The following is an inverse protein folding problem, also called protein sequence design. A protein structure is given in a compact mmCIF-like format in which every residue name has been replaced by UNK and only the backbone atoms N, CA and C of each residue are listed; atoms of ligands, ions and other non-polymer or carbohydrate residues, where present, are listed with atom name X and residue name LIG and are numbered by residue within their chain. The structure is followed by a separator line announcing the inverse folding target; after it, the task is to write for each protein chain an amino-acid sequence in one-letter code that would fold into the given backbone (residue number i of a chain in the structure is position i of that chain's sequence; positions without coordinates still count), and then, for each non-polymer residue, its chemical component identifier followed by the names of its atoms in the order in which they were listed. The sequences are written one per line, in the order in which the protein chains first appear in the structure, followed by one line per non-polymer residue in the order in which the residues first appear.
data_IF_182409491273
#
_entry.id   IF_182409491273
#
_cell.length_a   1.000
_cell.length_b   1.000
_cell.length_c   1.000
_cell.angle_alpha   90.00
_cell.angle_beta   90.00
_cell.angle_gamma   90.00
#
_symmetry.space_group_name_H-M   'P 1'
#
loop_
_entity.id
_entity.type
_entity.pdbx_description
1 polymer ?
#
# COMPACT_ATOMS: atom_id res chain seq x y z
N UNK A 1 7.56 -13.46 -18.91
CA UNK A 1 7.70 -11.86 -19.58
C UNK A 1 8.81 -11.68 -19.46
N UNK A 2 9.51 -11.11 -20.57
CA UNK A 2 10.95 -10.20 -21.03
C UNK A 2 11.09 -8.90 -19.91
N UNK A 3 12.04 -8.66 -19.15
CA UNK A 3 11.70 -7.34 -18.61
C UNK A 3 11.98 -5.74 -19.53
N UNK A 4 11.30 -5.11 -19.16
CA UNK A 4 11.06 -3.91 -19.94
C UNK A 4 12.41 -3.52 -20.71
N UNK A 5 12.00 -2.88 -22.03
CA UNK A 5 13.31 -2.50 -22.82
C UNK A 5 13.83 -0.93 -21.73
N UNK A 6 12.88 -0.63 -21.86
CA UNK A 6 13.14 0.66 -21.47
C UNK A 6 11.51 1.93 -21.01
N UNK A 7 12.09 3.23 -20.85
CA UNK A 7 10.63 4.13 -19.77
C UNK A 7 9.85 3.71 -20.35
N UNK A 8 9.32 3.81 -22.07
CA UNK A 8 8.02 3.94 -22.83
C UNK A 8 7.44 2.60 -22.62
N UNK A 9 7.78 1.31 -22.14
CA UNK A 9 7.02 0.33 -21.68
C UNK A 9 6.60 0.25 -20.28
N UNK A 10 7.49 0.87 -19.14
CA UNK A 10 6.68 0.67 -18.20
C UNK A 10 5.78 2.12 -18.51
N UNK A 11 5.99 3.27 -19.09
CA UNK A 11 4.58 4.02 -19.05
C UNK A 11 3.20 3.21 -19.96
N UNK A 12 3.74 2.96 -20.63
CA UNK A 12 2.41 2.02 -21.53
C UNK A 12 1.68 1.05 -20.32
N UNK A 13 2.57 0.51 -19.42
CA UNK A 13 2.13 -0.49 -18.93
C UNK A 13 1.21 0.47 -17.33
N UNK A 14 1.61 1.45 -17.60
CA UNK A 14 1.00 2.31 -16.32
C UNK A 14 0.22 3.27 -16.98
N UNK A 15 -0.18 3.53 -17.95
CA UNK A 15 -1.27 4.25 -19.00
C UNK A 15 -2.62 2.89 -19.09
N UNK A 16 -2.01 2.15 -19.07
CA UNK A 16 -3.05 0.91 -19.27
C UNK A 16 -3.63 0.30 -17.81
N UNK A 17 -3.38 0.96 -16.87
CA UNK A 17 -3.46 0.37 -15.39
C UNK A 17 -4.85 1.41 -15.30
N UNK A 18 -5.61 1.37 -14.21
CA UNK A 18 -7.00 1.78 -13.71
C UNK A 18 -6.87 2.83 -13.53
N UNK A 19 -7.86 4.33 -13.61
CA UNK A 19 -7.88 5.69 -13.22
C UNK A 19 -7.38 5.69 -11.66
N UNK A 20 -7.73 4.64 -11.19
CA UNK A 20 -7.60 5.23 -9.91
C UNK A 20 -6.07 4.97 -9.51
N UNK A 21 -5.42 4.15 -10.11
CA UNK A 21 -3.82 3.94 -9.98
C UNK A 21 -3.17 4.87 -10.36
N UNK A 22 -3.60 5.34 -11.42
CA UNK A 22 -2.81 6.48 -12.16
C UNK A 22 -2.95 7.66 -11.16
N UNK A 23 -4.18 8.16 -10.96
CA UNK A 23 -4.24 9.15 -10.14
C UNK A 23 -3.97 9.33 -8.81
N UNK A 24 -3.63 8.20 -8.11
CA UNK A 24 -2.74 7.73 -6.69
C UNK A 24 -1.53 8.50 -7.36
N UNK A 25 -0.72 8.04 -8.33
CA UNK A 25 0.62 8.27 -8.52
C UNK A 25 0.66 9.43 -10.05
N UNK A 26 0.32 10.56 -9.35
CA UNK A 26 0.14 11.90 -9.90
C UNK A 26 1.12 12.09 -10.75
N UNK A 27 2.44 11.87 -9.91
CA UNK A 27 4.01 12.67 -11.13
C UNK A 27 4.66 11.31 -11.55
N UNK A 28 3.95 10.24 -11.50
CA UNK A 28 4.89 9.26 -12.10
C UNK A 28 4.93 9.18 -13.67
N UNK A 29 4.16 9.68 -14.61
CA UNK A 29 4.68 9.74 -15.71
C UNK A 29 5.91 11.35 -16.05
N UNK A 30 6.49 11.85 -15.02
CA UNK A 30 7.23 12.77 -15.33
C UNK A 30 8.57 12.01 -14.65
N UNK A 31 8.44 11.31 -13.67
CA UNK A 31 9.50 10.86 -12.88
C UNK A 31 10.12 9.71 -13.87
N UNK A 32 9.29 9.02 -14.61
CA UNK A 32 10.11 7.87 -15.39
C UNK A 32 10.35 8.82 -16.46
N UNK A 33 10.82 9.87 -16.95
CA UNK A 33 10.76 10.05 -18.29
C UNK A 33 11.58 11.07 -18.43
N UNK A 34 11.94 11.79 -16.96
CA UNK A 34 13.02 13.15 -16.46
C UNK A 34 13.92 12.73 -15.55
N UNK A 35 13.78 11.85 -14.83
CA UNK A 35 14.04 12.00 -13.54
C UNK A 35 15.57 10.21 -13.28
N UNK A 36 16.03 10.37 -12.97
CA UNK A 36 17.03 8.80 -12.74
C UNK A 36 15.91 7.83 -11.97
N UNK A 37 16.12 6.57 -12.08
CA UNK A 37 15.61 5.37 -11.53
C UNK A 37 15.32 4.72 -10.11
N UNK A 38 16.25 5.34 -9.69
CA UNK A 38 16.17 5.49 -8.35
C UNK A 38 15.14 6.44 -7.63
N UNK A 39 15.01 7.89 -7.60
CA UNK A 39 14.14 9.21 -7.49
C UNK A 39 12.59 8.74 -8.19
N UNK A 40 12.79 7.94 -9.19
CA UNK A 40 11.33 7.19 -9.44
C UNK A 40 11.07 6.08 -8.43
N UNK A 41 11.91 5.32 -7.84
CA UNK A 41 11.70 4.37 -7.10
C UNK A 41 10.78 4.72 -5.74
N UNK A 42 12.00 5.44 -5.75
CA UNK A 42 11.62 6.28 -4.07
C UNK A 42 10.69 6.80 -3.67
N UNK A 43 10.36 7.57 -4.97
CA UNK A 43 9.20 8.25 -4.49
C UNK A 43 7.55 7.24 -5.12
N UNK A 44 8.03 6.01 -6.04
CA UNK A 44 6.63 5.16 -5.62
C UNK A 44 7.08 4.65 -4.70
N UNK A 45 8.21 3.67 -3.76
CA UNK A 45 7.58 3.37 -3.08
C UNK A 45 6.83 4.30 -1.47
N UNK A 46 7.52 5.73 -1.19
CA UNK A 46 6.89 6.30 -0.25
C UNK A 46 5.60 6.33 -0.65
N UNK A 47 5.04 6.10 -1.29
CA UNK A 47 3.12 6.30 -1.91
C UNK A 47 2.97 4.35 -1.49
N UNK A 48 3.55 3.82 -1.89
CA UNK A 48 3.39 2.11 -1.30
C UNK A 48 3.29 2.31 -0.08
N UNK A 49 4.27 3.03 0.78
CA UNK A 49 4.21 2.93 2.29
C UNK A 49 2.79 3.81 2.58
N UNK A 50 2.55 4.86 2.70
CA UNK A 50 1.44 5.19 2.47
C UNK A 50 -0.07 4.50 2.33
N UNK A 51 -0.06 3.81 1.30
CA UNK A 51 -0.80 3.17 1.23
C UNK A 51 -1.20 1.97 1.83
N UNK A 52 0.26 0.89 2.36
CA UNK A 52 0.14 0.28 3.52
C UNK A 52 -0.47 0.59 4.89
N UNK A 53 -0.43 1.92 5.48
CA UNK A 53 -1.13 2.47 6.24
C UNK A 53 -2.67 2.50 5.95
N UNK A 54 -2.94 3.45 4.37
CA UNK A 54 -4.28 3.66 4.69
C UNK A 54 -5.19 2.25 4.67
N UNK A 55 -4.28 1.13 4.44
CA UNK A 55 -5.38 -0.03 3.63
C UNK A 55 -5.59 -0.73 4.98
N UNK A 56 -4.40 -0.59 6.37
CA UNK A 56 -5.20 -1.37 7.54
C UNK A 56 -6.16 -0.13 8.37
N UNK A 57 -6.09 0.96 8.03
CA UNK A 57 -6.88 2.00 8.26
C UNK A 57 -8.31 1.93 8.09
N UNK A 58 -8.01 1.87 6.47
CA UNK A 58 -9.81 1.91 6.12
C UNK A 58 -10.26 0.68 6.61
N UNK A 59 -9.55 -0.82 6.69
CA UNK A 59 -10.18 -2.38 7.09
C UNK A 59 -10.78 -2.14 8.21
N UNK A 60 -10.06 -1.00 9.52
CA UNK A 60 -10.32 -1.46 11.12
C UNK A 60 -11.45 -0.78 10.91
N UNK A 61 -11.62 0.86 10.50
CA UNK A 61 -12.68 1.33 10.25
C UNK A 61 -14.04 0.83 9.37
N UNK A 62 -13.58 0.50 8.29
CA UNK A 62 -15.04 0.24 7.64
C UNK A 62 -15.59 -1.70 8.01
N UNK A 63 -14.88 -2.51 8.62
CA UNK A 63 -15.22 -3.86 9.00
C UNK A 63 -15.39 -3.87 10.41
N UNK A 64 -14.96 -3.49 11.27
CA UNK A 64 -14.66 -3.33 12.93
C UNK A 64 -15.37 -2.28 13.31
N UNK A 65 -15.58 -0.94 13.04
CA UNK A 65 -16.53 0.31 12.88
C UNK A 65 -15.93 1.33 14.11
N UNK A 66 -14.56 1.35 13.99
CA UNK A 66 -14.22 1.83 15.30
C UNK A 66 -13.87 3.69 14.73
N UNK A 67 -14.02 4.25 16.11
CA UNK A 67 -13.78 5.41 15.80
C UNK A 67 -12.85 6.03 15.34
N UNK A 68 -12.75 7.42 13.85
CA UNK A 68 -11.98 7.41 12.99
C UNK A 68 -10.62 7.88 13.57
N UNK A 69 -10.59 8.97 14.35
CA UNK A 69 -9.54 9.57 14.84
C UNK A 69 -9.01 8.88 15.90
N UNK A 70 -9.39 8.08 16.69
CA UNK A 70 -8.70 7.22 17.47
C UNK A 70 -7.89 5.98 16.50
N UNK A 71 -8.45 5.33 15.82
CA UNK A 71 -7.84 4.54 14.77
C UNK A 71 -7.21 4.71 14.28
N UNK A 72 -6.63 6.25 13.47
CA UNK A 72 -5.82 7.10 12.90
C UNK A 72 -4.77 7.19 14.01
N UNK A 73 -4.77 7.50 14.97
CA UNK A 73 -3.83 7.79 15.67
C UNK A 73 -3.26 6.91 16.40
N UNK A 74 -4.20 5.37 16.38
CA UNK A 74 -3.55 4.02 16.58
C UNK A 74 -2.27 3.62 15.76
N UNK A 75 -2.87 3.50 14.02
CA UNK A 75 -2.04 3.26 13.22
C UNK A 75 -0.60 3.99 12.84
N UNK A 76 -0.86 5.57 12.69
CA UNK A 76 -0.24 5.87 12.58
C UNK A 76 1.46 5.68 13.79
N UNK A 77 0.92 5.42 14.96
CA UNK A 77 1.86 5.26 15.25
C UNK A 77 2.66 3.60 15.56
N UNK A 78 1.56 2.70 14.45
CA UNK A 78 2.14 1.22 14.33
C UNK A 78 3.25 1.17 13.38
N UNK A 79 4.27 1.01 13.70
CA UNK A 79 5.32 0.83 12.82
C UNK A 79 5.51 -0.31 11.86
N UNK A 80 4.83 0.24 10.72
CA UNK A 80 4.10 -0.62 9.79
C UNK A 80 5.37 -0.96 8.60
N UNK A 81 6.40 -2.21 9.44
CA UNK A 81 7.12 -2.90 8.30
C UNK A 81 6.79 -3.65 7.50
N UNK A 82 7.09 -4.36 6.72
CA UNK A 82 6.96 -5.63 5.32
C UNK A 82 5.98 -6.51 6.54
N UNK A 83 6.23 -7.42 7.27
CA UNK A 83 6.13 -7.91 7.80
C UNK A 83 4.50 -8.03 8.46
N UNK A 84 4.93 -6.62 9.70
CA UNK A 84 3.81 -6.16 10.51
C UNK A 84 2.62 -5.93 9.44
N UNK A 85 2.83 -5.25 8.20
CA UNK A 85 2.03 -4.48 7.16
C UNK A 85 0.97 -6.59 6.66
N UNK A 86 1.99 -7.92 6.70
CA UNK A 86 1.10 -9.12 6.23
C UNK A 86 0.61 -9.42 7.42
N UNK A 87 0.77 -9.22 8.97
CA UNK A 87 0.01 -9.57 9.99
C UNK A 87 -1.13 -8.86 9.96
N UNK A 88 -0.73 -7.89 10.13
CA UNK A 88 -2.51 -6.85 10.32
C UNK A 88 -3.17 -7.15 9.54
N UNK A 89 -2.90 -7.21 7.65
CA UNK A 89 -3.88 -7.07 7.62
C UNK A 89 -4.92 -8.65 7.26
N UNK A 90 -3.72 -9.49 7.71
CA UNK A 90 -4.93 -11.11 8.05
C UNK A 90 -5.52 -10.38 9.23
N UNK A 91 -5.20 -10.16 10.01
CA UNK A 91 -6.57 -9.48 11.12
C UNK A 91 -7.51 -9.13 11.25
N UNK A 92 -6.70 -7.85 10.18
CA UNK A 92 -7.76 -6.83 10.13
C UNK A 92 -9.35 -7.43 8.94
N UNK A 93 -8.67 -7.73 8.00
CA UNK A 93 -9.72 -8.56 6.75
C UNK A 93 -9.97 -9.98 7.08
N UNK A 94 -9.28 -10.58 8.01
CA UNK A 94 -9.92 -12.33 8.28
C UNK A 94 -8.80 -13.36 7.26
N UNK A 95 -8.58 -12.46 6.55
CA UNK A 95 -7.72 -13.62 5.24
C UNK A 95 -6.77 -12.97 5.20
N UNK A 96 -5.25 -13.52 4.38
CA UNK A 96 -3.66 -12.84 3.79
C UNK A 96 -4.45 -12.33 2.64
N UNK A 97 -3.07 -11.67 2.26
CA UNK A 97 -2.91 -10.98 0.73
C UNK A 97 -2.36 -12.60 -0.01
N UNK A 98 -3.13 -12.10 -1.48
CA UNK A 98 -2.62 -13.26 -2.16
C UNK A 98 -0.82 -13.29 -2.53
N UNK A 99 -0.58 -14.56 -2.80
CA UNK A 99 0.68 -15.10 -2.39
C UNK A 99 1.33 -13.99 -3.78
N UNK A 100 0.93 -14.30 -4.71
CA UNK A 100 1.17 -13.89 -6.42
C UNK A 100 1.45 -12.35 -6.41
N UNK A 101 0.60 -11.60 -5.17
CA UNK A 101 0.66 -10.19 -4.92
C UNK A 101 1.99 -10.08 -4.24
N UNK A 102 1.97 -10.65 -3.30
CA UNK A 102 3.17 -10.42 -2.48
C UNK A 102 4.56 -10.96 -2.94
N UNK A 103 4.30 -11.81 -4.04
CA UNK A 103 5.67 -11.99 -4.83
C UNK A 103 6.09 -10.72 -5.48
N UNK A 104 4.80 -9.84 -6.24
CA UNK A 104 5.25 -8.64 -6.99
C UNK A 104 5.29 -7.69 -6.04
N UNK A 105 5.04 -7.39 -5.03
CA UNK A 105 5.57 -6.23 -3.85
C UNK A 105 7.57 -6.79 -3.26
N UNK A 106 7.11 -8.30 -3.02
CA UNK A 106 8.90 -8.80 -2.56
C UNK A 106 9.47 -8.36 -3.31
N UNK A 107 9.69 -8.58 -5.05
CA UNK A 107 10.61 -8.20 -6.03
C UNK A 107 10.65 -7.03 -5.86
N UNK A 108 10.08 -6.29 -6.32
CA UNK A 108 10.08 -4.46 -6.30
C UNK A 108 10.66 -4.03 -5.07
N UNK A 109 10.61 -4.90 -3.90
CA UNK A 109 11.24 -4.29 -2.16
C UNK A 109 12.33 -4.61 -2.53
N UNK A 110 12.77 -5.98 -3.26
CA UNK A 110 14.23 -6.25 -3.05
C UNK A 110 15.49 -5.12 -4.37
N UNK A 111 14.92 -4.44 -5.49
CA UNK A 111 15.23 -3.05 -6.02
C UNK A 111 15.50 -2.04 -5.17
N UNK A 112 14.27 -1.94 -4.39
CA UNK A 112 14.28 -0.67 -3.66
C UNK A 112 15.23 -0.64 -2.53
N UNK A 113 15.53 -1.93 -1.62
CA UNK A 113 16.70 -1.84 -1.05
C UNK A 113 17.77 -1.82 -1.52
N UNK A 114 18.48 -2.39 -2.48
CA UNK A 114 19.44 -2.62 -3.09
C UNK A 114 19.75 -0.60 -3.37
N UNK A 115 18.87 -0.29 -3.87
CA UNK A 115 18.97 1.34 -3.77
C UNK A 115 19.02 2.35 -2.63
N UNK A 116 18.75 1.86 -1.82
CA UNK A 116 18.68 2.85 -0.20
C UNK A 116 19.73 2.12 0.51
N UNK A 117 20.27 0.89 -0.23
CA UNK A 117 21.40 0.83 0.90
C UNK A 117 22.68 1.21 -0.53
N UNK A 118 22.47 2.06 -1.26
CA UNK A 118 23.97 1.73 -2.40
C UNK A 118 24.27 0.61 -2.97
N UNK A 119 23.51 -0.70 -2.96
CA UNK A 119 24.23 -1.59 -3.33
C UNK A 119 24.12 -1.78 -5.56
N UNK A 120 24.76 -2.35 -6.11
CA UNK A 120 24.69 -2.71 -7.50
C UNK A 120 23.06 -3.02 -7.60
N UNK A 121 22.42 -2.13 -8.82
CA UNK A 121 21.30 -2.55 -9.64
C UNK A 121 21.40 -2.06 -10.61
N UNK A 122 20.62 -2.57 -11.65
CA UNK A 122 20.59 -2.53 -13.10
C UNK A 122 19.36 -1.53 -13.46
N UNK A 123 19.46 -0.76 -14.69
CA UNK A 123 18.02 0.09 -14.69
C UNK A 123 17.01 -1.07 -15.23
N UNK A 124 17.12 -2.83 -15.83
CA UNK A 124 16.38 -3.55 -16.37
C UNK A 124 15.41 -4.04 -14.77
N UNK A 125 16.35 -3.62 -13.87
CA UNK A 125 15.74 -4.30 -12.44
C UNK A 125 14.92 -3.42 -11.72
N UNK A 126 15.05 -2.24 -12.14
CA UNK A 126 14.07 -0.63 -12.03
C UNK A 126 13.20 -0.80 -12.56
N UNK A 127 12.87 -0.84 -14.14
CA UNK A 127 11.92 -1.10 -14.93
C UNK A 127 11.19 -2.05 -14.21
N UNK A 128 11.19 -3.38 -14.03
CA UNK A 128 10.70 -4.20 -13.59
C UNK A 128 9.96 -4.02 -12.01
N UNK A 129 10.73 -3.71 -11.37
CA UNK A 129 10.32 -3.17 -10.29
C UNK A 129 9.16 -2.08 -10.20
N UNK A 130 8.95 -1.35 -10.79
CA UNK A 130 7.83 -0.16 -11.10
C UNK A 130 6.92 -0.79 -11.84
N UNK A 131 7.13 -1.66 -12.78
CA UNK A 131 5.65 -2.82 -13.02
C UNK A 131 5.05 -3.61 -12.10
N UNK A 132 5.94 -4.39 -11.53
CA UNK A 132 5.58 -4.93 -10.18
C UNK A 132 4.84 -4.52 -9.03
N UNK A 133 5.51 -3.22 -8.99
CA UNK A 133 4.40 -2.09 -8.35
C UNK A 133 3.38 -1.79 -8.50
N UNK A 134 3.40 -1.33 -10.17
CA UNK A 134 2.16 -1.41 -10.80
C UNK A 134 0.55 -2.48 -10.53
N UNK A 135 1.48 -3.24 -11.24
CA UNK A 135 0.36 -4.71 -11.26
C UNK A 135 -0.01 -5.21 -9.08
N UNK A 136 1.00 -5.02 -8.41
CA UNK A 136 0.59 -4.92 -6.97
C UNK A 136 -0.33 -4.05 -7.06
N UNK A 137 -0.66 -2.63 -7.26
CA UNK A 137 -1.33 -1.51 -6.87
C UNK A 137 -2.67 -1.90 -7.57
N UNK A 138 -3.04 -2.60 -8.71
CA UNK A 138 -3.93 -3.16 -9.20
C UNK A 138 -4.69 -3.94 -8.79
N UNK A 139 -4.16 -5.44 -8.41
CA UNK A 139 -4.61 -6.69 -7.95
C UNK A 139 -4.77 -6.38 -6.38
N UNK A 140 -4.30 -5.43 -5.64
CA UNK A 140 -4.10 -5.29 -4.34
C UNK A 140 -5.90 -4.24 -4.28
N UNK A 141 -5.80 -3.28 -5.10
CA UNK A 141 -7.31 -2.31 -5.22
C UNK A 141 -8.38 -3.94 -5.41
N UNK A 142 -8.20 -4.88 -6.63
CA UNK A 142 -9.30 -5.97 -6.70
C UNK A 142 -9.79 -6.45 -5.45
N UNK A 143 -8.73 -7.09 -4.95
CA UNK A 143 -8.45 -8.05 -3.84
C UNK A 143 -9.25 -7.07 -3.02
N UNK A 144 -8.63 -6.23 -2.49
CA UNK A 144 -9.59 -5.20 -1.05
C UNK A 144 -11.09 -5.14 -1.17
N UNK A 145 -11.29 -4.70 -2.73
CA UNK A 145 -12.76 -4.00 -3.29
C UNK A 145 -13.29 -5.36 -2.84
N UNK A 146 -13.41 -6.51 -3.32
CA UNK A 146 -13.98 -7.78 -3.08
C UNK A 146 -14.25 -8.22 -1.81
N UNK A 147 -13.50 -7.85 -0.96
CA UNK A 147 -13.63 -8.07 0.81
C UNK A 147 -13.92 -6.58 1.37
N UNK A 148 -13.51 -5.48 1.55
CA UNK A 148 -14.48 -4.76 1.82
C UNK A 148 -15.07 -3.27 1.25
N UNK A 149 -14.98 -3.56 -0.30
CA UNK A 149 -15.61 -2.57 -1.29
C UNK A 149 -14.83 -1.03 -0.90
N UNK A 150 -13.47 -1.57 -0.58
CA UNK A 150 -12.08 -0.19 -0.90
C UNK A 150 -11.38 -0.78 -1.93
N UNK A 151 -11.33 0.57 -2.24
CA UNK A 151 -9.84 0.72 -2.92
C UNK A 151 -8.73 1.44 -2.34
N UNK A 152 -7.77 0.75 -2.24
CA UNK A 152 -6.21 1.07 -1.37
C UNK A 152 -5.87 2.55 -2.18
N UNK A 153 -5.45 1.96 -3.61
CA UNK A 153 -5.11 3.49 -4.59
C UNK A 153 -6.07 3.91 -5.25
N UNK A 154 -7.06 4.34 -4.81
CA UNK A 154 -8.63 5.13 -4.71
C UNK A 154 -8.37 6.24 -4.29
N UNK A 155 -8.62 7.07 -4.89
CA UNK A 155 -8.14 9.05 -4.47
C UNK A 155 -9.11 9.29 -3.59
N UNK A 156 -10.34 8.96 -4.02
CA UNK A 156 -11.96 9.60 -2.88
C UNK A 156 -11.74 8.74 -1.90
N UNK A 157 -11.80 8.88 -0.92
CA UNK A 157 -12.48 8.12 0.54
C UNK A 157 -13.89 8.29 1.29
N UNK A 158 -14.27 9.50 1.02
CA UNK A 158 -15.36 10.34 1.24
C UNK A 158 -16.07 8.95 1.27
N UNK A 159 -17.56 9.03 2.30
CA UNK A 159 -18.42 7.69 2.64
C UNK A 159 -17.61 5.86 2.83
N UNK A 160 -16.35 5.88 2.73
CA UNK A 160 -15.78 4.44 3.10
C UNK A 160 -16.43 3.61 3.83
N UNK A 161 -16.69 4.18 4.75
CA UNK A 161 -17.23 4.08 6.23
C UNK A 161 -18.68 3.34 6.03
N UNK A 162 -19.29 3.66 5.21
CA UNK A 162 -20.81 3.95 4.99
C UNK A 162 -21.70 4.59 6.08
N UNK A 163 -22.79 3.91 6.45
CA UNK A 163 -23.92 4.57 6.95
C UNK A 163 -23.66 4.03 8.44
N UNK A 164 -23.30 3.51 9.01
CA UNK A 164 -22.97 3.08 10.12
C UNK A 164 -22.44 3.77 11.12
N UNK A 165 -22.66 3.94 12.38
CA UNK A 165 -22.26 4.60 13.35
C UNK A 165 -21.38 4.00 14.25
N UNK A 166 -20.31 4.84 14.49
CA UNK A 166 -18.50 4.15 14.96
C UNK A 166 -18.64 3.55 16.20
N UNK A 167 -18.49 2.54 16.81
CA UNK A 167 -18.11 2.36 18.18
C UNK A 167 -17.26 3.93 18.93
N UNK A 168 -17.92 3.43 20.23
CA UNK A 168 -17.24 4.75 21.02
C UNK A 168 -15.87 4.17 21.64
N UNK A 169 -15.53 5.14 21.72
CA UNK A 169 -13.74 5.74 21.97
C UNK A 169 -13.13 4.43 22.86
N UNK A 170 -14.02 4.33 24.26
CA UNK A 170 -13.80 2.99 25.19
C UNK A 170 -14.00 1.54 24.21
N UNK A 171 -15.10 1.88 23.55
CA UNK A 171 -14.74 0.31 22.53
C UNK A 171 -14.02 0.32 21.58
N UNK A 172 -13.70 0.82 21.32
CA UNK A 172 -12.65 1.01 20.07
C UNK A 172 -11.35 0.97 20.39
N UNK A 173 -11.06 1.29 21.71
CA UNK A 173 -10.10 1.31 22.46
C UNK A 173 -9.38 -0.06 22.36
N UNK A 174 -10.79 -1.15 23.07
CA UNK A 174 -10.58 -2.83 23.46
C UNK A 174 -10.41 -3.32 21.97
N UNK A 175 -11.15 -2.48 20.78
CA UNK A 175 -10.99 -3.44 19.66
C UNK A 175 -9.78 -3.09 18.80
N UNK A 176 -9.03 -2.05 19.12
CA UNK A 176 -7.11 -1.74 18.50
C UNK A 176 -6.42 -2.94 19.36
N UNK A 177 -6.68 -2.86 20.93
CA UNK A 177 -6.04 -3.37 21.89
C UNK A 177 -6.13 -5.01 21.56
N UNK A 178 -7.30 -5.90 20.74
CA UNK A 178 -7.35 -6.65 20.64
C UNK A 178 -6.88 -7.67 19.46
N UNK A 179 -6.45 -6.25 18.13
CA UNK A 179 -5.92 -6.78 17.12
C UNK A 179 -4.32 -6.20 17.03
N UNK A 180 -3.93 -5.74 18.75
CA UNK A 180 -2.99 -5.70 18.77
C UNK A 180 -1.85 -4.01 18.81
N UNK A 181 -2.81 -3.23 18.18
CA UNK A 181 -2.67 -1.80 17.52
C UNK A 181 -2.59 -0.28 18.44
N UNK A 182 -1.48 0.27 18.62
CA UNK A 182 -0.38 0.02 18.41
C UNK A 182 0.23 -1.15 18.95
N UNK A 183 1.77 -2.02 18.58
CA UNK A 183 2.39 -2.67 18.93
C UNK A 183 2.73 -2.70 20.36
N UNK A 184 3.08 -3.37 21.00
CA UNK A 184 3.61 -3.32 22.33
C UNK A 184 4.89 -2.78 22.32
N UNK A 185 5.18 -1.93 23.16
CA UNK A 185 6.74 -1.66 22.99
C UNK A 185 7.05 -0.17 21.91
N UNK A 186 5.93 0.28 21.01
CA UNK A 186 5.84 1.44 20.58
C UNK A 186 5.42 2.54 21.11
N UNK A 187 6.31 3.88 20.63
CA UNK A 187 6.56 5.11 21.95
C UNK A 187 5.05 5.44 22.00
N UNK A 188 4.80 5.75 23.54
CA UNK A 188 2.81 6.61 24.15
C UNK A 188 3.19 8.10 23.46
#
# INVERSE_FOLDING_TARGET
MNDPANYKQVLSHFKASPKEVRSYLPSFEKLVKGYDWDVSISYVFSRVESVKHKTIYCGIVKLHWTESELTHRAVDRDHMSRGRFRDLFKIVYGKPIDDQLLLKLSNAEATRDKIAHGKNWTEAQARKSLIDIIDFATGLNDFVYDIAKIRPFGGDLRGFKGRKEPLSKQTTHWVLKGMGIPKAGDPQ
#
